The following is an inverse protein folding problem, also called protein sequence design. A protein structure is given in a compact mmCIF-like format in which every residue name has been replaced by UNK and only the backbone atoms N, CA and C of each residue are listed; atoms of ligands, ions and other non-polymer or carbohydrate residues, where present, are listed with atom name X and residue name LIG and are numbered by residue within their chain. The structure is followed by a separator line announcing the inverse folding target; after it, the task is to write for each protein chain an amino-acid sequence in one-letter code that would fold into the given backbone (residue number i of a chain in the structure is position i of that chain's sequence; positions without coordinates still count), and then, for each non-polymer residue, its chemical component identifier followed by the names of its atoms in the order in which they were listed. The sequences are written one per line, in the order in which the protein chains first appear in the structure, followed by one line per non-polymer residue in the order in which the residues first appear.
data_IF_956052554614
#
_entry.id   IF_956052554614
#
_cell.length_a   1.000
_cell.length_b   1.000
_cell.length_c   1.000
_cell.angle_alpha   90.00
_cell.angle_beta   90.00
_cell.angle_gamma   90.00
#
_symmetry.space_group_name_H-M   'P 1'
#
loop_
_entity.id
_entity.type
_entity.pdbx_description
1 polymer ?
#
# COMPACT_ATOMS: atom_id res chain seq x y z
N UNK A 1 -16.06 -10.63 -9.75
CA UNK A 1 -15.51 -9.47 -8.75
C UNK A 1 -15.31 -8.37 -9.73
N UNK A 2 -15.42 -7.03 -9.27
CA UNK A 2 -15.31 -6.05 -9.54
C UNK A 2 -13.53 -5.47 -9.64
N UNK A 3 -13.17 -4.51 -10.78
CA UNK A 3 -12.09 -4.02 -10.58
C UNK A 3 -11.54 -3.47 -9.28
N UNK A 4 -12.14 -2.78 -8.76
CA UNK A 4 -11.87 -2.07 -7.49
C UNK A 4 -11.84 -2.86 -6.58
N UNK A 5 -12.94 -3.96 -6.38
CA UNK A 5 -12.15 -4.86 -5.44
C UNK A 5 -11.23 -5.83 -5.30
N UNK A 6 -10.79 -5.85 -6.51
CA UNK A 6 -8.76 -6.42 -6.92
C UNK A 6 -8.18 -5.44 -6.27
N UNK A 7 -8.25 -4.21 -6.72
CA UNK A 7 -7.55 -3.10 -6.37
C UNK A 7 -7.61 -3.35 -4.91
N UNK A 8 -8.57 -3.24 -4.32
CA UNK A 8 -8.40 -3.22 -3.02
C UNK A 8 -7.62 -3.99 -1.95
N UNK A 9 -8.26 -5.37 -2.66
CA UNK A 9 -7.83 -6.47 -2.07
C UNK A 9 -5.95 -6.74 -2.37
N UNK A 10 -5.63 -6.26 -3.00
CA UNK A 10 -4.49 -6.57 -3.43
C UNK A 10 -3.42 -5.34 -2.93
N UNK A 11 -3.71 -4.00 -2.95
CA UNK A 11 -3.08 -3.04 -1.88
C UNK A 11 -3.37 -2.95 -0.33
N UNK A 12 -4.62 -4.06 0.12
CA UNK A 12 -4.37 -4.45 1.34
C UNK A 12 -3.20 -5.51 2.18
N UNK A 13 -3.28 -6.64 1.14
CA UNK A 13 -2.27 -7.36 1.01
C UNK A 13 -1.04 -7.16 0.82
N UNK A 14 -0.52 -6.34 0.01
CA UNK A 14 0.70 -5.38 -0.06
C UNK A 14 1.22 -5.07 1.10
N UNK A 15 -0.10 -3.80 1.95
CA UNK A 15 0.03 -3.40 3.36
C UNK A 15 0.28 -4.17 4.40
N UNK A 16 0.04 -5.54 4.48
CA UNK A 16 0.19 -6.52 5.24
C UNK A 16 1.24 -7.09 4.98
N UNK A 17 1.83 -7.32 4.11
CA UNK A 17 3.83 -7.79 4.00
C UNK A 17 4.30 -7.07 4.95
N UNK A 18 3.92 -5.58 4.62
CA UNK A 18 4.67 -4.56 5.53
C UNK A 18 4.47 -4.46 6.73
N UNK A 19 4.18 -5.17 7.40
CA UNK A 19 4.34 -5.82 8.82
C UNK A 19 4.80 -6.76 9.27
N UNK A 20 5.29 -7.61 8.43
CA UNK A 20 5.84 -8.41 8.79
C UNK A 20 7.13 -8.30 9.47
N UNK A 21 7.98 -9.37 10.43
CA UNK A 21 9.16 -9.14 10.89
C UNK A 21 10.33 -9.22 9.86
N UNK A 22 11.39 -8.36 9.53
CA UNK A 22 12.06 -8.29 8.81
C UNK A 22 11.37 -7.91 7.18
N UNK A 23 10.13 -7.46 7.43
CA UNK A 23 10.37 -6.23 5.66
C UNK A 23 10.64 -4.71 5.91
N UNK A 24 11.00 -4.22 5.25
CA UNK A 24 11.99 -3.38 4.62
C UNK A 24 11.53 -2.30 3.30
N UNK A 25 12.68 -1.42 2.75
CA UNK A 25 12.37 -1.13 1.54
C UNK A 25 11.19 -1.76 0.55
N UNK A 26 11.60 -2.77 0.34
CA UNK A 26 11.33 -3.48 -0.73
C UNK A 26 9.88 -3.44 -1.00
N UNK A 27 9.14 -4.16 0.28
CA UNK A 27 7.73 -4.32 0.58
C UNK A 27 7.22 -3.30 0.68
N UNK A 28 7.66 -1.68 1.13
CA UNK A 28 7.21 -0.43 0.98
C UNK A 28 7.26 -0.02 -0.74
N UNK A 29 7.91 -0.37 -1.18
CA UNK A 29 8.02 0.04 -2.50
C UNK A 29 6.86 -0.93 -3.33
N UNK A 30 6.49 -2.04 -2.83
CA UNK A 30 5.23 -2.89 -3.76
C UNK A 30 4.31 -2.25 -3.17
N UNK A 31 4.13 -2.09 -2.07
CA UNK A 31 2.57 -1.14 -1.59
C UNK A 31 2.68 0.26 -2.47
N UNK A 32 3.58 0.57 -2.54
CA UNK A 32 3.91 2.47 -3.05
C UNK A 32 2.89 2.29 -4.81
N UNK A 33 3.61 1.37 -5.45
CA UNK A 33 4.08 0.72 -6.75
C UNK A 33 2.42 0.00 -6.95
N UNK A 34 1.83 -0.91 -6.17
CA UNK A 34 0.31 -0.95 -5.93
C UNK A 34 -0.62 0.06 -6.22
N UNK A 35 -0.58 1.05 -5.46
CA UNK A 35 -1.38 2.46 -5.12
C UNK A 35 -1.31 2.87 -6.56
N UNK A 36 -0.29 3.31 -6.85
CA UNK A 36 -0.30 4.21 -8.18
C UNK A 36 -0.92 3.59 -9.12
N UNK A 37 -0.37 2.39 -9.66
CA UNK A 37 -1.06 1.40 -10.54
C UNK A 37 -2.00 1.15 -10.47
N UNK A 38 -2.91 1.26 -9.83
CA UNK A 38 -4.78 1.19 -9.60
C UNK A 38 -4.82 2.23 -9.53
N UNK A 39 -4.43 3.62 -8.73
CA UNK A 39 -4.85 5.02 -8.98
C UNK A 39 -5.01 5.29 -10.64
N UNK A 40 -3.81 4.94 -11.59
CA UNK A 40 -3.50 5.28 -13.32
C UNK A 40 -4.36 4.67 -13.66
N UNK A 41 -4.71 3.21 -13.49
CA UNK A 41 -5.84 2.32 -13.81
C UNK A 41 -7.12 2.94 -13.51
N UNK A 42 -7.30 3.88 -12.91
CA UNK A 42 -9.08 4.39 -12.32
C UNK A 42 -9.74 3.13 -12.23
N UNK A 43 -8.93 2.49 -10.92
CA UNK A 43 -9.55 1.43 -10.29
C UNK A 43 -9.84 2.24 -8.53
N UNK A 44 -9.17 2.93 -8.62
CA UNK A 44 -9.24 3.43 -7.22
C UNK A 44 -9.48 5.15 -7.03
N UNK A 45 -10.27 5.30 -6.44
CA UNK A 45 -9.88 7.27 -6.76
C UNK A 45 -8.95 7.90 -5.73
N UNK A 46 -9.20 9.37 -5.93
CA UNK A 46 -8.47 10.17 -4.99
C UNK A 46 -8.31 10.10 -3.83
N UNK A 47 -9.60 10.26 -3.04
CA UNK A 47 -9.44 9.59 -1.30
C UNK A 47 -9.15 8.48 -1.69
N UNK A 48 -9.41 7.78 -2.12
CA UNK A 48 -8.53 6.12 -1.56
C UNK A 48 -7.23 5.82 -1.87
N UNK A 49 -6.21 6.53 -3.08
CA UNK A 49 -4.95 6.92 -3.00
C UNK A 49 -4.50 7.50 -1.83
N UNK A 50 -4.88 8.48 -1.54
CA UNK A 50 -4.34 9.63 -0.32
C UNK A 50 -4.63 8.55 0.79
N UNK A 51 -5.51 7.94 0.89
CA UNK A 51 -5.74 6.67 2.21
C UNK A 51 -4.67 6.32 2.47
N UNK A 52 -4.53 5.37 1.45
CA UNK A 52 -3.31 4.15 1.13
C UNK A 52 -2.17 4.67 1.26
N UNK A 53 -1.80 5.84 0.54
CA UNK A 53 -0.34 6.61 0.60
C UNK A 53 -0.14 6.94 2.57
N UNK A 54 -0.71 7.95 2.80
CA UNK A 54 -0.78 8.02 4.33
C UNK A 54 -0.75 6.67 5.03
N UNK A 55 -1.32 5.51 5.11
CA UNK A 55 -1.29 4.79 5.63
C UNK A 55 -0.23 3.62 5.45
N UNK A 56 0.74 3.62 4.02
CA UNK A 56 2.14 3.24 3.73
C UNK A 56 3.32 3.90 5.13
N UNK A 57 3.00 5.46 4.64
CA UNK A 57 3.73 6.53 5.12
C UNK A 57 3.49 6.09 6.90
N UNK A 58 2.42 6.04 7.50
CA UNK A 58 2.70 5.46 9.18
C UNK A 58 3.66 4.74 9.38
N UNK A 59 3.40 3.32 8.26
CA UNK A 59 4.10 1.97 8.76
C UNK A 59 5.20 2.12 8.49
N UNK A 60 6.15 2.64 7.51
CA UNK A 60 7.41 3.02 6.79
C UNK A 60 7.87 3.72 8.22
N UNK A 61 7.57 4.58 9.01
CA UNK A 61 7.53 5.63 10.03
C UNK A 61 8.31 4.89 10.92
N UNK A 62 7.05 4.62 11.40
CA UNK A 62 7.06 3.43 12.23
C UNK A 62 8.43 2.73 12.70
N UNK A 63 8.25 2.02 11.27
CA UNK A 63 9.18 0.74 11.76
C UNK A 63 10.97 1.42 11.46
N UNK A 64 11.09 2.37 11.15
CA UNK A 64 12.41 3.57 11.05
C UNK A 64 12.16 3.41 12.74
N UNK A 65 11.54 4.19 13.24
CA UNK A 65 11.52 4.14 14.92
C UNK A 65 12.18 3.43 15.29
N UNK A 66 11.96 2.02 14.96
CA UNK A 66 11.61 1.12 16.24
C UNK A 66 13.13 0.06 15.60
N UNK A 67 13.78 0.35 14.88
CA UNK A 67 15.26 -0.23 14.18
C UNK A 67 16.71 0.99 14.49
#
# INVERSE_FOLDING_TARGET
MSPHGIAVSAINAAIETMLLPGSGPVEDAKAETLVVAYFSLLAIDAEEFKHYCERIRRIAVRRKEAA
#
